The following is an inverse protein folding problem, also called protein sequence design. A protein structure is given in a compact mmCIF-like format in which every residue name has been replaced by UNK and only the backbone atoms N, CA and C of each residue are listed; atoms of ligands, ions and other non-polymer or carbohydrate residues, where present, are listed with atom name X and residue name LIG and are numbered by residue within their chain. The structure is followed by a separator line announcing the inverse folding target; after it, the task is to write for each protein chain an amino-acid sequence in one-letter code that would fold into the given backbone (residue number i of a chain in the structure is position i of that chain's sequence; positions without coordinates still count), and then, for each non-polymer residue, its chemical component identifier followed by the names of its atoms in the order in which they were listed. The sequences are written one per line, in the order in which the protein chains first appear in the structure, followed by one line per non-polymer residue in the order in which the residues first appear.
data_IF_413304700412
#
_entry.id   IF_413304700412
#
_cell.length_a   1.000
_cell.length_b   1.000
_cell.length_c   1.000
_cell.angle_alpha   90.00
_cell.angle_beta   90.00
_cell.angle_gamma   90.00
#
_symmetry.space_group_name_H-M   'P 1'
#
loop_
_entity.id
_entity.type
_entity.pdbx_description
1 polymer ?
#
# COMPACT_ATOMS: atom_id res chain seq x y z
N UNK A 1 6.36 -67.26 6.15
CA UNK A 1 7.18 -66.22 6.01
C UNK A 1 6.29 -64.95 5.39
N UNK A 2 6.57 -63.78 5.83
CA UNK A 2 5.71 -62.99 5.81
C UNK A 2 5.96 -61.75 4.53
N UNK A 3 4.85 -60.95 3.83
CA UNK A 3 5.37 -60.00 3.16
C UNK A 3 4.19 -59.43 3.63
N UNK A 4 4.01 -57.94 4.28
CA UNK A 4 2.99 -57.12 4.39
C UNK A 4 3.54 -56.03 2.72
N UNK A 5 2.48 -55.85 1.82
CA UNK A 5 2.57 -54.69 1.26
C UNK A 5 1.11 -53.55 0.95
N UNK A 6 1.71 -52.91 2.11
CA UNK A 6 0.75 -51.74 2.28
C UNK A 6 0.78 -51.00 1.13
N UNK A 7 -0.27 -50.78 0.86
CA UNK A 7 -0.45 -49.51 -0.95
C UNK A 7 -1.32 -48.54 0.01
N UNK A 8 0.08 -47.53 0.10
CA UNK A 8 -0.57 -46.32 0.19
C UNK A 8 0.04 -45.39 -1.19
N UNK A 9 -0.96 -44.88 -1.92
CA UNK A 9 -0.37 -43.90 -3.13
C UNK A 9 -1.54 -42.69 -2.52
N UNK A 10 -0.49 -42.10 -1.69
CA UNK A 10 -0.63 -40.40 -2.52
C UNK A 10 -2.04 -39.45 -2.45
N UNK A 11 -2.16 -38.97 -1.16
CA UNK A 11 -3.22 -38.36 -1.19
C UNK A 11 -2.59 -36.52 -1.87
N UNK A 12 -2.38 -36.09 -2.66
CA UNK A 12 -2.95 -35.30 -3.79
C UNK A 12 -3.63 -34.20 -2.68
N UNK A 13 -2.51 -33.66 -1.66
CA UNK A 13 -3.23 -32.41 -0.96
C UNK A 13 -3.22 -31.20 -2.19
N UNK A 14 -3.59 -30.94 -3.26
CA UNK A 14 -3.11 -29.70 -3.73
C UNK A 14 -4.31 -28.48 -2.91
N UNK A 15 -3.20 -28.23 -1.95
CA UNK A 15 -3.13 -26.70 -1.21
C UNK A 15 -2.69 -25.85 -2.32
N UNK A 16 -3.10 -25.21 -3.54
CA UNK A 16 -3.43 -24.41 -4.21
C UNK A 16 -4.06 -23.09 -3.20
N UNK A 17 -3.43 -22.80 -2.02
CA UNK A 17 -3.16 -21.58 -1.83
C UNK A 17 -2.41 -20.60 -2.46
N UNK A 18 -3.63 -19.76 -3.19
CA UNK A 18 -3.52 -18.50 -3.63
C UNK A 18 -2.97 -17.66 -2.72
N UNK A 19 -1.74 -17.96 -1.90
CA UNK A 19 -1.41 -16.90 -1.52
C UNK A 19 -1.33 -15.41 -2.67
N UNK A 20 -3.04 -15.13 -2.15
CA UNK A 20 -2.85 -13.68 -2.29
C UNK A 20 -1.69 -12.56 -1.29
N UNK A 21 -0.71 -12.01 -1.83
CA UNK A 21 0.16 -11.39 -1.63
C UNK A 21 -0.07 -10.96 -0.25
N UNK A 22 -0.12 -11.32 0.84
CA UNK A 22 -0.58 -11.01 2.26
C UNK A 22 0.06 -9.42 2.36
N UNK A 23 -1.50 -8.37 2.56
CA UNK A 23 -1.30 -6.94 2.33
C UNK A 23 -0.86 -6.88 3.78
N UNK A 24 0.66 -5.89 3.71
CA UNK A 24 1.14 -5.86 5.06
C UNK A 24 0.70 -5.44 6.02
N UNK A 25 0.16 -5.11 7.33
CA UNK A 25 -0.59 -4.44 8.21
C UNK A 25 -0.41 -3.24 8.20
N UNK A 26 0.97 -2.64 7.85
CA UNK A 26 0.88 -0.97 7.32
C UNK A 26 1.59 -0.98 5.98
N UNK A 27 0.66 0.22 5.68
CA UNK A 27 1.43 0.81 4.41
C UNK A 27 1.48 2.26 4.23
N UNK A 28 2.52 2.95 3.39
CA UNK A 28 2.81 4.09 3.30
C UNK A 28 2.45 4.63 2.38
N UNK A 29 1.55 5.56 2.11
CA UNK A 29 1.00 6.70 1.03
C UNK A 29 1.63 7.76 0.77
N UNK A 30 2.08 8.35 -0.30
CA UNK A 30 2.37 9.66 -0.56
C UNK A 30 1.95 11.16 -0.76
N UNK A 31 1.60 11.85 -0.11
CA UNK A 31 0.82 12.96 -0.74
C UNK A 31 1.79 14.37 -0.64
N UNK A 32 0.69 15.59 -0.84
CA UNK A 32 1.51 16.74 -0.91
C UNK A 32 -0.04 17.52 0.55
N UNK A 33 -1.00 16.92 0.44
CA UNK A 33 -2.38 17.70 1.63
C UNK A 33 -0.92 17.04 2.81
N UNK A 34 -1.66 18.34 3.34
CA UNK A 34 -1.38 18.22 5.43
C UNK A 34 -2.67 17.29 5.57
N UNK A 35 -1.90 16.94 7.19
CA UNK A 35 -2.56 16.42 7.89
C UNK A 35 -4.40 17.12 7.68
N UNK A 36 -4.33 18.49 8.12
CA UNK A 36 -5.66 18.48 8.21
C UNK A 36 -6.72 18.65 7.14
N UNK A 37 -5.93 19.00 5.79
CA UNK A 37 -6.60 18.53 4.76
C UNK A 37 -7.33 17.27 4.58
N UNK A 38 -6.72 15.89 4.85
CA UNK A 38 -6.75 14.79 4.40
C UNK A 38 -8.00 14.63 5.55
N UNK A 39 -7.76 14.85 6.78
CA UNK A 39 -8.69 14.52 8.11
C UNK A 39 -10.12 15.09 7.84
N UNK A 40 -9.91 16.63 7.33
CA UNK A 40 -11.09 17.36 6.83
C UNK A 40 -12.11 16.44 5.96
N UNK A 41 -11.15 15.52 5.42
CA UNK A 41 -11.88 14.92 4.10
C UNK A 41 -12.12 13.41 4.77
N UNK A 42 -12.08 13.49 6.26
CA UNK A 42 -12.28 12.08 6.31
C UNK A 42 -11.36 10.99 5.93
N UNK A 43 -10.30 11.15 5.50
CA UNK A 43 -9.24 10.60 5.03
C UNK A 43 -8.98 10.06 3.43
N UNK A 44 -8.84 9.21 2.93
CA UNK A 44 -8.21 9.28 1.71
C UNK A 44 -9.30 8.57 0.56
N UNK A 45 -10.24 8.94 -0.70
CA UNK A 45 -11.16 8.12 -1.40
C UNK A 45 -12.41 8.44 -0.57
N UNK A 46 -12.68 8.93 0.54
CA UNK A 46 -13.75 8.92 1.17
C UNK A 46 -15.44 10.18 0.79
N UNK A 47 -16.18 9.63 0.52
CA UNK A 47 -17.49 10.66 0.33
C UNK A 47 -17.31 11.30 -1.11
N UNK A 48 -16.80 10.69 -1.87
CA UNK A 48 -16.92 10.71 -3.55
C UNK A 48 -16.27 12.00 -3.73
N UNK A 49 -14.88 12.15 -2.89
CA UNK A 49 -13.49 12.79 -3.48
C UNK A 49 -12.72 11.64 -4.48
N UNK A 50 -12.05 12.35 -5.46
CA UNK A 50 -11.30 11.69 -5.81
C UNK A 50 -9.84 11.52 -5.62
N UNK A 51 -9.58 10.41 -6.46
CA UNK A 51 -8.04 9.90 -5.97
C UNK A 51 -7.24 11.07 -6.02
N UNK A 52 -6.77 11.47 -4.97
CA UNK A 52 -5.58 12.16 -4.51
C UNK A 52 -4.70 11.44 -3.58
N UNK A 53 -3.58 11.61 -4.11
CA UNK A 53 -1.90 11.45 -3.84
C UNK A 53 -1.00 11.08 -4.82
N UNK A 54 0.25 10.26 -4.52
CA UNK A 54 1.51 10.37 -5.83
C UNK A 54 1.19 8.64 -6.15
N UNK A 55 1.33 9.26 -7.62
CA UNK A 55 1.45 7.67 -8.05
C UNK A 55 3.24 7.75 -8.49
N UNK A 56 3.47 6.50 -7.95
CA UNK A 56 5.15 5.91 -8.39
C UNK A 56 5.16 5.39 -9.71
N UNK A 57 4.38 4.76 -10.69
CA UNK A 57 4.78 4.45 -12.16
C UNK A 57 2.92 3.87 -12.43
N UNK A 58 2.93 4.23 -14.03
CA UNK A 58 1.60 3.56 -14.52
C UNK A 58 2.12 2.27 -14.81
N UNK A 59 0.60 2.14 -14.14
CA UNK A 59 0.85 0.29 -14.98
C UNK A 59 -0.51 0.12 -15.55
N UNK A 60 0.08 -1.04 -17.08
CA UNK A 60 -1.40 -1.48 -17.79
C UNK A 60 -2.32 -2.15 -17.34
N UNK A 61 -1.69 -3.34 -16.13
CA UNK A 61 -2.60 -4.09 -15.22
C UNK A 61 -3.40 -3.12 -14.70
N UNK A 62 -3.93 -1.82 -14.22
CA UNK A 62 -4.68 -1.22 -13.34
C UNK A 62 -4.85 -0.05 -14.35
N UNK A 63 -5.78 -0.12 -15.68
CA UNK A 63 -5.78 0.66 -16.21
C UNK A 63 -7.18 1.62 -16.23
N UNK A 64 -8.15 0.58 -15.56
CA UNK A 64 -9.63 0.49 -15.23
C UNK A 64 -10.18 0.76 -14.33
N UNK A 65 -9.10 0.85 -13.01
CA UNK A 65 -9.29 1.16 -11.26
C UNK A 65 -8.89 2.47 -11.34
N UNK A 66 -9.14 4.12 -10.85
CA UNK A 66 -7.94 5.07 -10.51
C UNK A 66 -8.10 4.69 -9.03
N UNK A 67 -6.69 4.64 -9.11
CA UNK A 67 -5.97 4.56 -7.63
C UNK A 67 -4.68 5.60 -6.99
N UNK A 68 -4.05 5.27 -5.84
CA UNK A 68 -2.80 5.72 -5.87
C UNK A 68 -1.51 5.04 -5.34
N UNK A 69 -0.78 5.33 -5.44
CA UNK A 69 0.66 4.49 -5.05
C UNK A 69 0.39 4.33 -3.36
N UNK A 70 0.86 3.34 -3.04
CA UNK A 70 1.47 3.07 -1.45
C UNK A 70 2.84 2.12 -1.40
N UNK A 71 3.38 2.25 -0.56
CA UNK A 71 4.24 1.09 -0.81
C UNK A 71 4.51 0.00 0.75
N UNK A 72 4.43 -1.14 0.75
CA UNK A 72 4.93 -1.52 2.51
C UNK A 72 6.29 -1.05 3.19
N UNK A 73 7.20 -0.18 1.70
CA UNK A 73 8.01 0.34 2.54
C UNK A 73 8.24 1.44 2.89
N UNK A 74 8.34 1.85 3.91
CA UNK A 74 8.16 3.60 4.53
C UNK A 74 9.40 4.52 3.70
N UNK A 75 11.05 3.78 3.30
CA UNK A 75 12.12 4.66 2.36
C UNK A 75 11.33 4.48 1.38
N UNK A 76 10.74 3.56 0.13
CA UNK A 76 10.25 3.88 -0.65
C UNK A 76 9.44 5.03 -0.69
N UNK A 77 8.06 5.12 -0.24
CA UNK A 77 7.49 6.27 -0.21
C UNK A 77 8.05 7.55 0.08
N UNK A 78 9.04 7.25 0.72
CA UNK A 78 9.76 8.63 1.39
C UNK A 78 10.66 9.58 0.25
N UNK A 79 11.21 8.22 -0.37
CA UNK A 79 12.02 8.67 -2.11
C UNK A 79 11.18 9.33 -2.64
N UNK A 80 9.73 8.42 -2.90
CA UNK A 80 9.11 8.75 -3.95
C UNK A 80 8.64 10.64 -3.72
N UNK A 81 8.23 10.49 -2.68
CA UNK A 81 7.81 12.19 -2.26
C UNK A 81 8.82 12.97 -2.33
N UNK A 82 10.04 12.75 -2.07
CA UNK A 82 11.20 13.86 -2.46
C UNK A 82 11.36 14.07 -4.22
N UNK A 83 11.26 13.00 -4.93
CA UNK A 83 11.25 12.95 -6.35
C UNK A 83 10.61 13.42 -7.04
N UNK A 84 9.17 13.57 -6.73
CA UNK A 84 7.91 13.79 -7.10
C UNK A 84 7.64 15.42 -7.38
N UNK A 85 7.67 16.07 -6.02
CA UNK A 85 7.41 17.04 -5.34
C UNK A 85 8.70 17.88 -5.33
N UNK A 86 8.61 18.76 -6.46
CA UNK A 86 9.68 20.00 -7.04
C UNK A 86 9.16 21.19 -6.39
N UNK A 87 10.36 21.80 -5.74
CA UNK A 87 10.39 23.31 -4.96
C UNK A 87 10.42 22.92 -3.50
N UNK A 88 10.45 23.85 -2.89
CA UNK A 88 10.24 23.75 -1.05
C UNK A 88 8.94 24.06 -0.72
N UNK A 89 8.30 22.54 -1.08
CA UNK A 89 7.33 21.96 -0.30
C UNK A 89 7.09 21.19 0.33
N UNK A 90 6.61 20.67 1.35
CA UNK A 90 6.19 20.02 2.28
C UNK A 90 5.26 18.63 1.45
N UNK A 91 6.22 17.53 1.53
CA UNK A 91 5.29 16.17 1.66
C UNK A 91 5.23 15.74 2.70
N UNK A 92 3.83 14.50 2.40
CA UNK A 92 3.81 14.06 3.54
C UNK A 92 3.27 12.43 3.26
N UNK A 93 4.12 11.37 4.12
CA UNK A 93 4.27 9.77 3.86
C UNK A 93 3.46 9.47 5.01
N UNK A 94 2.00 9.01 4.78
CA UNK A 94 0.66 8.50 5.74
C UNK A 94 1.02 6.87 6.02
N UNK A 95 0.89 7.10 6.98
CA UNK A 95 1.67 5.72 7.40
C UNK A 95 -0.63 4.93 7.73
N UNK A 96 -0.49 4.22 7.28
CA UNK A 96 -2.11 3.82 6.92
C UNK A 96 -1.92 2.13 7.44
N UNK A 97 -2.74 1.61 8.58
CA UNK A 97 -3.02 0.48 9.63
C UNK A 97 -4.00 -0.03 8.15
N UNK A 98 -3.73 -1.31 7.54
CA UNK A 98 -4.79 -2.14 6.28
C UNK A 98 -5.93 -2.59 7.09
N UNK A 99 -5.67 -3.22 8.73
CA UNK A 99 -6.72 -4.02 9.50
C UNK A 99 -7.87 -3.20 9.48
N UNK A 100 -9.09 -3.71 9.50
CA UNK A 100 -10.49 -2.87 8.95
C UNK A 100 -10.67 -2.13 7.87
N UNK A 101 -9.92 -1.92 7.05
CA UNK A 101 -10.29 -1.62 5.83
C UNK A 101 -11.24 -2.28 5.04
N UNK A 102 -12.25 -2.17 4.09
CA UNK A 102 -13.22 -2.96 3.27
C UNK A 102 -12.37 -3.56 2.43
N UNK A 103 -12.73 -5.02 1.69
CA UNK A 103 -12.19 -5.88 0.73
C UNK A 103 -11.72 -5.37 -0.53
N UNK A 104 -10.75 -5.29 -1.01
CA UNK A 104 -10.17 -4.52 -2.36
C UNK A 104 -9.89 -3.07 -2.38
N UNK A 105 -9.83 -2.79 -0.97
CA UNK A 105 -9.26 -1.26 -0.81
C UNK A 105 -8.06 -1.00 -1.26
N UNK A 106 -7.23 -1.95 -0.87
CA UNK A 106 -5.54 -2.49 -1.27
C UNK A 106 -5.63 -3.29 -2.05
N UNK A 107 -5.08 -3.00 -2.99
CA UNK A 107 -4.56 -4.36 -3.92
C UNK A 107 -3.17 -4.61 -4.41
N UNK A 108 -2.32 -5.36 -4.02
CA UNK A 108 -1.20 -5.84 -4.77
C UNK A 108 -0.79 -5.38 -6.00
N UNK A 109 0.28 -4.89 -6.45
CA UNK A 109 0.40 -4.72 -7.98
C UNK A 109 1.20 -5.32 -8.39
N UNK A 110 2.44 -6.27 -7.80
CA UNK A 110 2.87 -7.11 -8.21
C UNK A 110 1.70 -8.56 -8.50
N UNK A 111 1.09 -8.90 -7.59
CA UNK A 111 -0.65 -9.87 -7.38
C UNK A 111 -0.63 -9.41 -8.66
N UNK A 112 -1.44 -8.56 -9.19
CA UNK A 112 -2.12 -8.26 -10.51
C UNK A 112 -1.09 -8.64 -11.89
N UNK A 113 0.43 -8.25 -12.11
CA UNK A 113 1.02 -8.65 -12.86
C UNK A 113 0.90 -10.51 -12.89
N UNK A 114 1.15 -10.67 -12.14
CA UNK A 114 1.25 -12.07 -11.73
C UNK A 114 0.01 -12.79 -12.48
N UNK A 115 -1.17 -12.24 -12.51
CA UNK A 115 -2.26 -12.79 -12.18
C UNK A 115 -2.66 -12.80 -14.10
N UNK A 116 -1.77 -11.86 -14.71
CA UNK A 116 -1.52 -11.79 -16.42
C UNK A 116 -0.52 -12.56 -16.72
N UNK A 117 -0.27 -13.11 -15.78
CA UNK A 117 1.14 -13.98 -16.32
C UNK A 117 2.65 -13.04 -16.22
N UNK A 118 2.58 -11.99 -15.98
CA UNK A 118 3.43 -10.75 -16.50
C UNK A 118 4.55 -10.93 -15.34
N UNK A 119 5.79 -10.29 -15.62
CA UNK A 119 6.56 -10.01 -14.68
C UNK A 119 6.52 -8.50 -13.99
N UNK A 120 6.36 -8.18 -12.96
CA UNK A 120 6.15 -6.64 -12.67
C UNK A 120 7.73 -6.13 -12.35
N UNK A 121 7.81 -4.90 -12.88
CA UNK A 121 9.42 -4.51 -13.55
C UNK A 121 10.09 -3.76 -11.73
N UNK A 122 8.91 -3.08 -11.24
CA UNK A 122 9.83 -3.09 -10.00
C UNK A 122 9.28 -3.56 -8.30
N UNK A 123 9.84 -4.74 -8.30
CA UNK A 123 9.68 -5.96 -7.05
C UNK A 123 10.12 -5.32 -5.65
N UNK A 124 11.11 -4.35 -5.65
CA UNK A 124 11.72 -3.57 -4.66
C UNK A 124 11.11 -2.63 -3.98
N UNK A 125 9.79 -2.15 -4.98
CA UNK A 125 9.21 -0.98 -4.70
C UNK A 125 8.13 -1.74 -3.45
N UNK A 126 7.65 -2.96 -3.47
CA UNK A 126 6.50 -3.48 -2.51
C UNK A 126 5.42 -2.46 -2.81
N UNK A 127 4.70 -2.55 -4.01
CA UNK A 127 3.74 -1.41 -4.64
C UNK A 127 2.47 -1.66 -3.95
N UNK A 128 1.24 -0.92 -3.99
CA UNK A 128 0.11 -1.31 -3.35
C UNK A 128 -1.12 -0.52 -4.12
N UNK A 129 -2.14 -0.34 -5.14
CA UNK A 129 -2.75 0.08 -5.30
C UNK A 129 -4.15 0.68 -4.58
N UNK A 130 -4.52 1.74 -3.60
CA UNK A 130 -5.36 2.47 -3.22
C UNK A 130 -6.11 2.42 -4.07
N UNK A 131 -7.65 1.78 -4.16
CA UNK A 131 -8.70 2.20 -5.15
C UNK A 131 -9.75 2.53 -3.98
N UNK A 132 -9.67 2.79 -3.13
CA UNK A 132 -11.25 2.84 -2.50
C UNK A 132 -11.41 3.87 -0.80
N UNK A 133 -11.87 3.72 -0.03
CA UNK A 133 -11.85 4.73 0.79
C UNK A 133 -10.76 4.68 2.26
N UNK A 134 -9.72 5.03 2.34
CA UNK A 134 -9.10 4.36 3.43
C UNK A 134 -9.21 6.06 4.43
N UNK A 135 -10.50 5.62 5.26
CA UNK A 135 -10.67 6.62 6.81
C UNK A 135 -9.56 7.13 7.09
N UNK A 136 -10.04 8.14 7.57
CA UNK A 136 -8.94 8.93 8.87
C UNK A 136 -8.64 7.88 9.89
N UNK A 137 -9.54 7.33 10.52
CA UNK A 137 -9.09 6.18 11.73
C UNK A 137 -7.96 5.38 10.96
N UNK A 138 -7.76 4.57 10.32
CA UNK A 138 -6.92 3.75 9.56
C UNK A 138 -5.50 4.63 9.18
N UNK A 139 -5.60 6.02 9.25
CA UNK A 139 -4.10 6.50 9.65
C UNK A 139 -3.65 6.52 10.73
N UNK A 140 -2.73 6.38 11.11
CA UNK A 140 -1.73 6.15 12.23
C UNK A 140 -0.61 7.05 12.28
N UNK A 141 -0.64 7.82 11.74
CA UNK A 141 0.69 8.89 11.62
C UNK A 141 0.81 9.35 10.45
N UNK A 142 1.77 10.53 10.26
CA UNK A 142 2.77 11.19 9.28
C UNK A 142 4.05 11.40 9.48
N UNK A 143 5.01 11.01 8.51
CA UNK A 143 6.25 11.46 7.93
C UNK A 143 6.09 12.67 7.11
N UNK A 144 6.71 13.88 7.76
CA UNK A 144 6.81 14.63 6.62
C UNK A 144 8.20 15.67 6.69
N UNK A 145 8.68 15.99 5.44
CA UNK A 145 9.68 17.08 5.42
C UNK A 145 10.11 17.68 4.06
N UNK A 146 10.83 18.53 4.09
CA UNK A 146 10.82 19.63 2.61
C UNK A 146 11.94 18.85 1.79
N UNK A 147 11.88 18.75 0.85
CA UNK A 147 12.91 17.98 0.02
C UNK A 147 14.60 18.40 0.10
N UNK A 148 14.80 17.48 0.41
CA UNK A 148 16.45 17.94 1.04
C UNK A 148 16.62 18.26 2.89
N UNK A 149 15.56 17.76 3.49
CA UNK A 149 15.93 18.13 4.79
C UNK A 149 15.44 16.61 5.15
N UNK A 150 16.14 16.16 6.77
CA UNK A 150 15.60 14.91 7.32
C UNK A 150 14.06 14.92 7.57
N UNK A 151 13.66 13.30 7.20
CA UNK A 151 11.95 13.48 7.20
C UNK A 151 11.63 13.20 8.79
N UNK A 152 10.76 14.21 9.64
CA UNK A 152 10.33 14.20 10.80
C UNK A 152 9.14 12.74 10.88
N UNK A 153 9.20 12.37 12.35
CA UNK A 153 7.70 11.49 12.14
C UNK A 153 6.84 12.09 13.29
N UNK A 154 5.89 12.31 13.07
CA UNK A 154 4.74 12.90 14.01
C UNK A 154 3.67 11.45 14.26
N UNK A 155 3.35 10.84 15.53
CA UNK A 155 2.28 10.10 15.48
C UNK A 155 0.98 10.55 15.42
N UNK A 156 -0.51 10.01 15.14
CA UNK A 156 -1.46 10.78 15.13
C UNK A 156 -1.88 10.88 16.52
N UNK A 157 -1.65 10.53 17.23
CA UNK A 157 -1.84 9.91 18.85
C UNK A 157 -1.02 10.41 20.15
N UNK A 158 0.00 11.67 19.45
CA UNK A 158 0.92 11.72 20.60
C UNK A 158 0.76 13.80 20.47
N UNK A 159 -0.32 13.88 21.14
CA UNK A 159 -0.70 15.01 21.54
C UNK A 159 -0.63 15.43 23.06
N UNK A 160 -0.46 14.16 23.86
CA UNK A 160 -0.39 14.25 25.39
C UNK A 160 0.59 13.19 25.92
N UNK A 161 1.94 13.39 25.04
CA UNK A 161 3.33 12.46 25.48
C UNK A 161 4.04 14.01 26.07
#
# INVERSE_FOLDING_TARGET
MAYFLLFVPYIFLSIIGRTLADIPPKIYLSDIRSDTEVSTQNGFYCWGHQPKGLHYHQHDVFTEVPYVSASGKRKVAIEYAKTTINGFKLYYVYHIRTEGLAPGVIQSIAAKYKDKNLKYPYPDEDEYAVTGCVPWENVTGVTSAYPGLKPAWNPKWCLWC
#
